data_IF_723584757040
#
_entry.id   IF_723584757040
#
_cell.length_a   1.000
_cell.length_b   1.000
_cell.length_c   1.000
_cell.angle_alpha   90.00
_cell.angle_beta   90.00
_cell.angle_gamma   90.00
#
_symmetry.space_group_name_H-M   'P 1'
#
loop_
_entity.id
_entity.type
_entity.pdbx_description
1 polymer ?
#
# COMPACT_ATOMS: atom_id res chain seq x y z
N UNK A 1 24.23 -2.74 39.29
CA UNK A 1 23.34 -4.00 38.60
C UNK A 1 22.74 -3.85 37.24
N UNK A 2 23.30 -4.17 36.25
CA UNK A 2 22.97 -4.22 35.19
C UNK A 2 21.89 -4.75 34.28
N UNK A 3 20.32 -4.00 34.53
CA UNK A 3 19.38 -4.46 33.71
C UNK A 3 19.28 -4.31 32.54
N UNK A 4 19.82 -5.00 31.12
CA UNK A 4 19.77 -5.06 30.33
C UNK A 4 18.70 -5.68 29.57
N UNK A 5 17.25 -4.45 29.20
CA UNK A 5 16.06 -4.96 29.27
C UNK A 5 16.04 -5.14 27.87
N UNK A 6 15.78 -6.60 27.08
CA UNK A 6 16.36 -7.30 25.89
C UNK A 6 14.48 -6.92 25.17
N UNK A 7 14.41 -6.10 24.05
CA UNK A 7 13.64 -5.38 23.80
C UNK A 7 13.92 -5.49 22.31
N UNK A 8 15.20 -5.77 21.99
CA UNK A 8 15.52 -6.04 20.56
C UNK A 8 15.14 -7.37 19.97
N UNK A 9 13.52 -7.61 19.85
CA UNK A 9 12.53 -8.18 18.83
C UNK A 9 12.08 -7.35 17.81
N UNK A 10 13.45 -7.29 16.82
CA UNK A 10 13.12 -6.51 15.47
C UNK A 10 12.46 -7.51 14.78
N UNK A 11 10.81 -7.20 15.11
CA UNK A 11 9.95 -7.92 13.98
C UNK A 11 10.56 -8.38 12.68
N UNK A 12 10.60 -8.65 11.81
CA UNK A 12 11.13 -8.62 10.46
C UNK A 12 9.78 -8.43 9.68
N UNK A 13 9.73 -7.27 9.38
CA UNK A 13 9.22 -6.28 8.18
C UNK A 13 9.15 -7.05 6.86
N UNK A 14 8.63 -7.34 6.72
CA UNK A 14 8.67 -8.15 5.17
C UNK A 14 7.68 -7.01 4.17
N UNK A 15 8.76 -6.05 3.23
CA UNK A 15 8.23 -5.12 2.58
C UNK A 15 7.26 -5.91 1.40
N UNK A 16 7.38 -7.07 0.90
CA UNK A 16 6.72 -7.67 -0.12
C UNK A 16 5.38 -8.22 0.31
N UNK A 17 5.28 -8.56 2.33
CA UNK A 17 4.08 -8.12 2.71
C UNK A 17 3.13 -7.07 2.59
N UNK A 18 3.95 -5.75 3.02
CA UNK A 18 3.47 -4.66 3.24
C UNK A 18 2.18 -4.19 1.89
N UNK A 19 3.37 -4.91 0.47
CA UNK A 19 3.31 -3.75 -0.98
C UNK A 19 1.19 -5.18 -1.47
N UNK A 20 1.51 -6.16 -0.90
CA UNK A 20 0.55 -6.90 -1.37
C UNK A 20 -0.65 -6.47 -0.28
N UNK A 21 -0.63 -6.27 0.76
CA UNK A 21 -1.70 -6.02 1.65
C UNK A 21 -2.39 -4.67 0.96
N UNK A 22 -1.54 -3.44 0.67
CA UNK A 22 -1.57 -2.49 0.33
C UNK A 22 -2.75 -2.42 -1.56
N UNK A 23 -2.03 -3.49 -2.53
CA UNK A 23 -2.58 -3.85 -3.83
C UNK A 23 -4.21 -4.67 -3.49
N UNK A 24 -4.07 -5.55 -2.34
CA UNK A 24 -5.22 -5.84 -2.31
C UNK A 24 -6.32 -5.32 -1.80
N UNK A 25 -5.69 -4.17 -0.99
CA UNK A 25 -7.22 -3.10 -0.50
C UNK A 25 -7.32 -2.38 -1.69
N UNK A 26 -6.39 -1.84 -2.36
CA UNK A 26 -6.31 -1.15 -3.44
C UNK A 26 -7.69 -1.41 -4.51
N UNK A 27 -7.60 -3.18 -5.07
CA UNK A 27 -8.18 -3.73 -5.66
C UNK A 27 -9.79 -3.84 -5.42
N UNK A 28 -9.80 -4.10 -4.33
CA UNK A 28 -11.31 -4.06 -3.68
C UNK A 28 -11.84 -2.92 -3.42
N UNK A 29 -11.33 -1.87 -2.41
CA UNK A 29 -11.94 -0.43 -2.50
C UNK A 29 -12.48 0.41 -3.40
N UNK A 30 -11.20 0.21 -4.90
CA UNK A 30 -11.62 1.03 -5.69
C UNK A 30 -12.86 0.64 -6.88
N UNK A 31 -13.22 -0.64 -6.66
CA UNK A 31 -14.53 -1.53 -7.83
C UNK A 31 -15.54 -0.87 -6.65
N UNK A 32 -15.06 -0.97 -4.87
CA UNK A 32 -16.44 -0.33 -4.22
C UNK A 32 -16.91 0.69 -4.73
N UNK A 33 -15.65 2.11 -4.78
CA UNK A 33 -16.27 3.29 -4.71
C UNK A 33 -16.71 3.50 -6.16
N UNK A 34 -16.55 2.83 -6.91
CA UNK A 34 -16.49 2.83 -9.11
C UNK A 34 -18.53 2.37 -8.20
N UNK A 35 -18.79 1.73 -7.57
CA UNK A 35 -20.20 1.00 -7.88
C UNK A 35 -20.90 2.23 -6.82
N UNK A 36 -20.66 2.60 -5.47
CA UNK A 36 -21.20 3.72 -4.96
C UNK A 36 -21.40 5.19 -5.92
N UNK A 37 -20.54 5.44 -6.76
CA UNK A 37 -20.57 6.32 -7.73
C UNK A 37 -21.32 5.73 -8.38
N UNK A 38 -21.52 4.75 -9.04
CA UNK A 38 -22.73 4.85 -10.45
C UNK A 38 -23.99 4.37 -9.68
N UNK A 39 -24.41 4.26 -8.84
CA UNK A 39 -25.89 3.93 -7.81
C UNK A 39 -25.97 4.98 -7.51
N UNK A 40 -25.48 6.16 -6.88
CA UNK A 40 -25.94 6.78 -6.41
C UNK A 40 -25.98 8.69 -7.09
N UNK A 41 -24.65 8.98 -7.66
CA UNK A 41 -24.79 11.04 -8.43
C UNK A 41 -24.16 10.05 -9.71
N UNK A 42 -23.72 9.95 -10.81
CA UNK A 42 -22.82 10.24 -11.92
C UNK A 42 -22.53 11.15 -12.54
N UNK A 43 -23.30 12.94 -12.15
CA UNK A 43 -22.86 13.74 -12.80
C UNK A 43 -21.19 14.12 -12.37
N UNK A 44 -21.16 13.58 -11.20
CA UNK A 44 -19.29 14.08 -10.75
C UNK A 44 -18.85 12.93 -10.32
N UNK A 45 -17.95 12.01 -11.42
CA UNK A 45 -16.70 11.13 -11.38
C UNK A 45 -15.73 11.07 -9.98
N UNK A 46 -16.36 11.44 -8.56
CA UNK A 46 -15.55 11.79 -7.51
C UNK A 46 -14.17 10.12 -7.65
N UNK A 47 -14.56 9.04 -7.60
CA UNK A 47 -14.02 7.69 -7.68
C UNK A 47 -12.77 8.08 -7.88
N UNK A 48 -12.51 9.00 -9.20
CA UNK A 48 -11.42 8.94 -10.55
C UNK A 48 -10.32 9.47 -9.32
N UNK A 49 -10.49 10.53 -8.46
CA UNK A 49 -9.58 10.85 -7.97
C UNK A 49 -8.76 10.20 -6.93
N UNK A 50 -10.05 9.27 -6.39
CA UNK A 50 -9.47 8.06 -5.30
C UNK A 50 -8.28 6.74 -6.12
N UNK A 51 -8.86 6.58 -7.37
CA UNK A 51 -8.41 5.74 -7.98
C UNK A 51 -6.76 6.07 -8.36
N UNK A 52 -7.02 7.39 -9.32
CA UNK A 52 -5.59 8.19 -9.17
C UNK A 52 -4.29 8.64 -8.16
N UNK A 53 -4.87 8.86 -7.10
CA UNK A 53 -4.18 9.45 -6.10
C UNK A 53 -3.53 8.16 -5.04
N UNK A 54 -4.61 7.17 -5.40
CA UNK A 54 -3.66 5.68 -4.69
C UNK A 54 -3.26 4.36 -5.60
N UNK A 55 -3.82 5.00 -6.69
CA UNK A 55 -2.89 3.88 -7.70
C UNK A 55 -1.38 4.67 -7.83
N UNK A 56 -0.78 5.66 -7.88
CA UNK A 56 0.14 6.59 -7.82
C UNK A 56 1.04 5.66 -6.65
N UNK A 57 0.32 6.11 -5.54
CA UNK A 57 0.80 5.05 -4.00
C UNK A 57 1.17 3.59 -4.27
N UNK A 58 0.32 2.54 -4.95
CA UNK A 58 0.38 1.49 -5.02
C UNK A 58 2.23 1.63 -5.97
N UNK A 59 1.83 2.45 -7.08
CA UNK A 59 2.82 2.49 -7.90
C UNK A 59 4.36 2.60 -7.17
N UNK A 60 4.28 3.72 -6.62
CA UNK A 60 5.74 4.32 -5.66
C UNK A 60 6.36 3.17 -4.57
N UNK A 61 4.90 2.42 -3.90
CA UNK A 61 5.07 1.54 -3.11
C UNK A 61 5.95 -0.30 -4.01
N UNK A 62 5.39 -0.16 -5.13
CA UNK A 62 5.57 -1.46 -6.10
C UNK A 62 7.26 -0.50 -6.65
N UNK A 63 7.46 -0.02 -6.71
CA UNK A 63 8.84 0.67 -7.33
C UNK A 63 9.88 0.53 -5.32
N UNK A 64 9.59 1.65 -5.13
CA UNK A 64 10.34 0.88 -3.11
C UNK A 64 10.54 -0.60 -3.14
N UNK A 65 9.60 -1.62 -3.26
CA UNK A 65 9.55 -3.15 -3.25
C UNK A 65 10.39 -4.02 -4.02
N UNK A 66 10.55 -3.44 -4.91
CA UNK A 66 11.03 -3.97 -5.95
C UNK A 66 11.95 -3.63 -7.26
N UNK A 67 12.09 -2.41 -7.34
CA UNK A 67 12.77 -2.05 -8.27
C UNK A 67 13.95 -0.89 -7.55
N UNK A 68 13.72 0.13 -6.66
CA UNK A 68 14.66 0.44 -6.09
C UNK A 68 15.57 0.15 -4.34
N UNK A 69 15.08 -1.74 -4.06
CA UNK A 69 15.96 -1.91 -3.46
C UNK A 69 17.21 -2.93 -3.95
N UNK A 70 18.30 -2.25 -4.19
CA UNK A 70 19.36 -2.53 -4.65
C UNK A 70 19.50 -3.87 -3.27
N UNK A 71 19.86 -5.22 -3.82
CA UNK A 71 20.86 -6.30 -3.23
C UNK A 71 22.19 -5.65 -3.06
N UNK A 72 22.21 -4.87 -1.85
CA UNK A 72 24.07 -4.27 -1.53
C UNK A 72 24.32 -6.39 -1.23
N UNK A 73 25.59 -6.31 -1.96
CA UNK A 73 26.22 -7.58 -1.88
C UNK A 73 27.55 -7.02 -2.50
N UNK A 74 28.67 -7.03 -1.42
CA UNK A 74 29.66 -6.88 -1.98
C UNK A 74 30.66 -8.21 -2.37
#
# INVERSE_FOLDING_TARGET
MTDQTKWGTTATINPRKGFRIHLLVFLLAIPVMWVVWYLTDRTYPWALWSTLAWGVGVLFHYLGVYVFRKTENY
#
